data_IF_248464979653
#
_entry.id   IF_248464979653
#
_cell.length_a   1.000
_cell.length_b   1.000
_cell.length_c   1.000
_cell.angle_alpha   90.00
_cell.angle_beta   90.00
_cell.angle_gamma   90.00
#
_symmetry.space_group_name_H-M   'P 1'
#
loop_
_entity.id
_entity.type
_entity.pdbx_description
1 polymer ?
#
# COMPACT_ATOMS: atom_id res chain seq x y z
N UNK A 1 -9.14 -14.10 11.42
CA UNK A 1 -7.65 -14.06 12.56
C UNK A 1 -7.47 -16.22 11.77
N UNK A 2 -6.46 -16.13 11.02
CA UNK A 2 -6.04 -17.65 10.48
C UNK A 2 -5.38 -18.09 11.71
N UNK A 3 -5.53 -19.47 12.13
CA UNK A 3 -5.40 -20.08 12.94
C UNK A 3 -4.84 -21.41 11.90
N UNK A 4 -3.94 -21.71 11.20
CA UNK A 4 -3.42 -22.65 10.52
C UNK A 4 -1.65 -22.81 10.61
N UNK A 5 -1.53 -24.32 10.74
CA UNK A 5 -0.03 -24.41 10.85
C UNK A 5 1.11 -24.29 9.68
N UNK A 6 0.65 -23.79 8.77
CA UNK A 6 1.25 -23.42 7.46
C UNK A 6 0.76 -22.56 7.06
N UNK A 7 1.45 -20.94 6.89
CA UNK A 7 0.93 -20.05 6.03
C UNK A 7 1.46 -20.19 4.84
N UNK A 8 0.28 -20.61 3.69
CA UNK A 8 0.50 -20.73 2.50
C UNK A 8 0.15 -19.52 1.69
N UNK A 9 1.76 -19.28 0.61
CA UNK A 9 1.35 -18.31 -0.32
C UNK A 9 0.17 -18.24 -0.77
N UNK A 10 -0.70 -18.99 -1.09
CA UNK A 10 -1.71 -18.40 -1.74
C UNK A 10 -3.06 -18.16 -1.13
N UNK A 11 -2.61 -18.19 0.32
CA UNK A 11 -3.70 -17.96 1.29
C UNK A 11 -3.48 -16.10 1.36
N UNK A 12 -2.12 -15.99 1.36
CA UNK A 12 -1.31 -14.48 1.60
C UNK A 12 -2.17 -14.02 0.35
N UNK A 13 -2.04 -14.13 -0.71
CA UNK A 13 -2.67 -13.48 -2.15
C UNK A 13 -3.87 -13.49 -2.04
N UNK A 14 -4.25 -14.07 -1.81
CA UNK A 14 -6.05 -14.05 -1.27
C UNK A 14 -6.99 -12.82 -0.43
N UNK A 15 -5.85 -12.57 0.53
CA UNK A 15 -6.49 -11.86 1.25
C UNK A 15 -5.28 -10.24 1.20
N UNK A 16 -4.16 -10.54 0.43
CA UNK A 16 -3.57 -9.27 -0.22
C UNK A 16 -4.01 -8.50 -1.47
N UNK A 17 -4.75 -9.39 -2.68
CA UNK A 17 -5.05 -9.13 -3.73
C UNK A 17 -6.05 -7.81 -3.76
N UNK A 18 -6.77 -7.99 -2.81
CA UNK A 18 -7.71 -6.92 -3.08
C UNK A 18 -7.12 -5.10 -2.73
N UNK A 19 -6.55 -5.22 -1.43
CA UNK A 19 -5.08 -3.98 -1.26
C UNK A 19 -5.08 -3.45 -2.23
N UNK A 20 -3.67 -4.95 -3.32
CA UNK A 20 -2.61 -4.87 -3.85
C UNK A 20 -3.41 -3.89 -5.44
N UNK A 21 -4.51 -4.41 -5.56
CA UNK A 21 -5.55 -4.13 -6.68
C UNK A 21 -6.00 -2.90 -6.60
N UNK A 22 -6.22 -2.68 -5.43
CA UNK A 22 -6.73 -0.98 -5.38
C UNK A 22 -5.77 0.22 -5.56
N UNK A 23 -4.43 -0.71 -4.70
CA UNK A 23 -3.14 0.43 -4.96
C UNK A 23 -2.56 0.42 -6.44
N UNK A 24 -2.85 -0.48 -7.51
CA UNK A 24 -2.48 -0.79 -8.61
C UNK A 24 -3.38 -0.07 -9.49
N UNK A 25 -4.03 0.25 -9.54
CA UNK A 25 -5.51 0.89 -9.58
C UNK A 25 -4.87 2.51 -9.38
N UNK A 26 -4.71 2.83 -8.51
CA UNK A 26 -4.42 4.07 -8.38
C UNK A 26 -3.36 4.58 -8.73
N UNK A 27 -2.12 3.90 -8.88
CA UNK A 27 -1.24 4.01 -9.03
C UNK A 27 -1.11 4.94 -10.98
N UNK A 28 -1.93 3.43 -11.39
CA UNK A 28 -1.66 3.32 -12.75
C UNK A 28 -2.23 4.51 -13.33
N UNK A 29 -3.92 5.07 -12.60
CA UNK A 29 -4.71 6.31 -13.31
C UNK A 29 -3.34 7.77 -12.47
N UNK A 30 -2.78 7.31 -11.77
CA UNK A 30 -1.79 8.80 -11.42
C UNK A 30 -0.93 8.66 -12.51
N UNK A 31 -0.41 7.64 -13.15
CA UNK A 31 0.88 7.70 -14.44
C UNK A 31 -0.01 8.28 -15.63
N UNK A 32 -1.19 7.76 -15.73
CA UNK A 32 -2.08 7.81 -16.74
C UNK A 32 -2.23 9.23 -16.92
N UNK A 33 -2.53 9.60 -15.81
CA UNK A 33 -3.16 11.19 -15.82
C UNK A 33 -2.20 12.37 -15.63
N UNK A 34 -0.19 11.95 -15.22
CA UNK A 34 0.36 12.59 -15.15
C UNK A 34 0.70 12.52 -17.07
N UNK A 35 0.88 11.36 -17.67
CA UNK A 35 1.34 11.46 -19.24
C UNK A 35 0.39 12.11 -20.09
N UNK A 36 -0.40 11.26 -20.44
CA UNK A 36 -1.59 11.85 -21.26
C UNK A 36 -2.52 13.07 -20.67
N UNK A 37 -2.84 13.49 -19.42
CA UNK A 37 -3.39 14.89 -19.63
C UNK A 37 -2.45 15.89 -19.17
N UNK A 38 -1.31 15.52 -18.78
CA UNK A 38 -0.21 16.40 -19.24
C UNK A 38 0.04 17.39 -17.48
N UNK A 39 -0.22 17.07 -16.89
CA UNK A 39 -0.73 17.10 -15.29
C UNK A 39 0.58 17.08 -13.90
N UNK A 40 1.63 18.05 -14.80
CA UNK A 40 2.61 18.07 -14.44
C UNK A 40 3.26 18.70 -12.79
N UNK A 41 2.08 19.95 -13.02
CA UNK A 41 2.27 20.56 -11.32
C UNK A 41 1.76 19.58 -10.22
N UNK A 42 1.23 18.52 -10.53
CA UNK A 42 0.84 17.67 -9.15
C UNK A 42 1.83 16.66 -9.31
N UNK A 43 2.92 17.07 -8.61
CA UNK A 43 4.25 16.70 -7.64
C UNK A 43 3.95 16.25 -6.13
N UNK A 44 3.72 15.19 -5.86
CA UNK A 44 3.85 15.07 -4.65
C UNK A 44 5.04 14.54 -3.85
N UNK A 45 5.51 15.22 -2.88
CA UNK A 45 6.79 15.38 -2.60
C UNK A 45 7.41 13.89 -1.99
N UNK A 46 8.57 13.25 -2.45
CA UNK A 46 8.68 12.08 -1.96
C UNK A 46 9.37 11.97 -0.44
N UNK A 47 9.46 12.78 0.39
CA UNK A 47 10.29 12.92 1.56
C UNK A 47 8.97 12.74 2.50
N UNK A 48 8.02 13.93 2.50
CA UNK A 48 6.99 13.94 3.50
C UNK A 48 6.04 12.35 3.67
N UNK A 49 5.99 11.78 2.41
CA UNK A 49 5.09 10.78 2.02
C UNK A 49 6.18 9.07 2.88
N UNK A 50 7.52 9.49 2.52
CA UNK A 50 8.28 8.19 3.08
C UNK A 50 8.06 8.31 4.33
N UNK A 51 8.16 9.76 5.51
CA UNK A 51 7.87 9.77 6.75
C UNK A 51 6.92 8.97 7.28
N UNK A 52 5.74 9.48 6.74
CA UNK A 52 4.26 9.42 6.81
C UNK A 52 4.26 7.60 6.78
N UNK A 53 4.67 7.16 5.62
CA UNK A 53 4.72 5.68 5.52
C UNK A 53 5.42 5.06 6.62
N UNK A 54 6.68 5.59 6.90
CA UNK A 54 7.16 4.96 7.90
C UNK A 54 6.68 4.82 9.67
N UNK A 55 6.22 6.30 9.92
CA UNK A 55 5.27 6.41 11.22
C UNK A 55 4.33 5.10 11.01
N UNK A 56 3.45 5.18 9.92
CA UNK A 56 2.31 3.74 9.68
C UNK A 56 2.51 2.99 10.37
N UNK A 57 3.99 2.65 9.63
CA UNK A 57 4.25 0.96 9.65
C UNK A 57 5.33 0.62 11.03
N UNK A 58 5.31 1.60 11.83
CA UNK A 58 5.79 1.50 13.49
C UNK A 58 4.27 1.62 14.07
N UNK A 59 3.62 2.26 13.91
CA UNK A 59 2.02 2.85 14.60
C UNK A 59 1.27 1.12 14.56
N UNK A 60 1.25 0.58 13.37
CA UNK A 60 1.02 -0.84 13.33
C UNK A 60 1.22 -2.04 13.70
N UNK A 61 3.00 -1.92 13.55
CA UNK A 61 3.34 -2.89 14.06
C UNK A 61 3.09 -2.47 15.68
N UNK A 62 3.35 -1.79 16.44
CA UNK A 62 3.25 -1.59 17.86
C UNK A 62 1.76 -1.93 18.63
N UNK A 63 0.54 -1.63 17.45
CA UNK A 63 -0.83 -1.72 17.87
C UNK A 63 -0.72 -3.69 17.66
N UNK A 64 -0.40 -4.36 16.66
CA UNK A 64 -0.57 -5.65 16.27
C UNK A 64 0.53 -6.47 17.06
N UNK A 65 1.66 -6.13 17.48
CA UNK A 65 2.15 -6.69 18.66
C UNK A 65 1.56 -6.55 20.26
N UNK A 66 0.56 -5.80 20.79
CA UNK A 66 0.08 -5.37 21.93
C UNK A 66 -1.89 -5.84 22.15
N UNK A 67 -1.98 -6.68 20.84
CA UNK A 67 -3.13 -7.10 20.86
C UNK A 67 -2.86 -9.06 21.51
#
# INVERSE_FOLDING_TARGET
>A
MYVGKDFRLILLWHFARRNFIESLLISTLAVVLYRFAGMRWIAIPFLPIGTIGTAVAFFVGFKNNQA
#
